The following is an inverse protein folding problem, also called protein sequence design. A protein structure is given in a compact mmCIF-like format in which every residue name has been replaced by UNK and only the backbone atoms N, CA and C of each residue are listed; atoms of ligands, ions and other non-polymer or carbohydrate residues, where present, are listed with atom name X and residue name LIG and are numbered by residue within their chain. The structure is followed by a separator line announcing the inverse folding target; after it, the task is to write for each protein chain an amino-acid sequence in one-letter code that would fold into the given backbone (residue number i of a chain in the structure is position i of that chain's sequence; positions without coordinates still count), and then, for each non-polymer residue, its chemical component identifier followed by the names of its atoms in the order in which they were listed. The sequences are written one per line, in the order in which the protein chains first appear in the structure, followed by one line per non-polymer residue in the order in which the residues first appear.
data_IF_753588570752
#
_entry.id   IF_753588570752
#
_cell.length_a   1.000
_cell.length_b   1.000
_cell.length_c   1.000
_cell.angle_alpha   90.00
_cell.angle_beta   90.00
_cell.angle_gamma   90.00
#
_symmetry.space_group_name_H-M   'P 1'
#
loop_
_entity.id
_entity.type
_entity.pdbx_description
1 polymer ?
#
# COMPACT_ATOMS: atom_id res chain seq x y z
N UNK A 1 11.20 25.28 1.68
CA UNK A 1 12.34 24.58 1.02
C UNK A 1 12.56 23.39 1.74
N UNK A 2 12.88 22.49 0.45
CA UNK A 2 13.24 20.84 1.16
C UNK A 2 14.35 21.16 0.73
N UNK A 3 15.58 20.81 1.64
CA UNK A 3 16.88 21.17 1.37
C UNK A 3 17.39 19.22 1.54
N UNK A 4 17.68 19.20 0.58
CA UNK A 4 18.42 17.53 0.31
C UNK A 4 19.99 17.42 0.38
N UNK A 5 20.97 16.30 1.13
CA UNK A 5 21.86 16.57 1.23
C UNK A 5 22.43 15.46 1.37
N UNK A 6 23.42 15.04 0.42
CA UNK A 6 23.71 13.43 0.53
C UNK A 6 24.93 13.22 1.58
N UNK A 7 24.90 12.43 3.00
CA UNK A 7 26.11 12.40 3.82
C UNK A 7 26.64 10.89 3.49
N UNK A 8 27.95 10.46 3.72
CA UNK A 8 28.38 9.30 3.56
C UNK A 8 28.71 9.39 5.07
N UNK A 9 27.76 8.43 5.60
CA UNK A 9 28.54 7.51 7.31
C UNK A 9 28.98 6.28 7.12
N UNK A 10 30.05 5.92 7.46
CA UNK A 10 30.17 3.91 7.35
C UNK A 10 30.09 3.68 6.09
N UNK A 11 30.39 4.05 5.02
CA UNK A 11 30.40 3.57 3.58
C UNK A 11 28.73 3.62 3.02
N UNK A 12 27.66 3.58 3.96
CA UNK A 12 26.19 4.02 3.51
C UNK A 12 25.53 5.42 3.36
N UNK A 13 25.60 5.22 2.20
CA UNK A 13 24.64 6.87 1.70
C UNK A 13 23.58 7.19 2.38
N UNK A 14 23.47 8.55 2.56
CA UNK A 14 22.09 8.77 3.32
C UNK A 14 22.01 10.16 2.76
N UNK A 15 20.30 10.60 2.49
CA UNK A 15 19.99 11.83 2.30
C UNK A 15 19.63 12.18 3.43
N UNK A 16 19.91 13.54 3.93
CA UNK A 16 19.07 14.17 5.24
C UNK A 16 18.39 15.65 3.92
N UNK A 17 17.01 15.27 4.53
CA UNK A 17 15.98 15.78 4.27
C UNK A 17 15.47 16.49 5.41
N UNK A 18 15.67 18.25 5.11
CA UNK A 18 15.26 19.05 5.67
C UNK A 18 14.11 20.10 5.29
N UNK A 19 12.83 19.98 5.74
CA UNK A 19 11.57 20.24 5.59
C UNK A 19 11.57 21.69 6.44
N UNK A 20 11.35 22.72 5.85
CA UNK A 20 11.02 24.04 6.71
C UNK A 20 9.45 23.87 5.87
N UNK A 21 8.87 24.07 7.02
CA UNK A 21 7.03 25.01 6.36
C UNK A 21 7.24 26.24 6.95
N UNK A 22 6.62 27.19 5.70
CA UNK A 22 6.18 28.29 6.83
C UNK A 22 5.10 28.77 7.74
N UNK A 23 5.77 29.10 8.73
CA UNK A 23 4.82 29.13 9.82
C UNK A 23 4.99 27.91 11.10
N UNK A 24 5.39 27.23 10.59
CA UNK A 24 5.76 26.31 11.74
C UNK A 24 7.78 26.05 11.71
N UNK A 25 8.39 26.05 13.20
CA UNK A 25 9.19 25.89 13.50
C UNK A 25 10.34 25.17 12.32
N UNK A 26 11.62 24.91 12.48
CA UNK A 26 12.09 23.73 11.46
C UNK A 26 11.88 22.40 11.99
N UNK A 27 11.36 21.30 11.33
CA UNK A 27 11.30 20.22 11.94
C UNK A 27 12.57 19.75 11.87
N UNK A 28 13.11 18.46 12.63
CA UNK A 28 14.12 17.94 12.61
C UNK A 28 14.46 17.55 11.42
N UNK A 29 16.03 17.16 11.19
CA UNK A 29 16.65 16.60 9.78
C UNK A 29 16.36 14.84 9.94
N UNK A 30 15.87 14.27 9.28
CA UNK A 30 15.28 13.04 9.33
C UNK A 30 16.24 12.76 8.31
N UNK A 31 17.51 11.05 8.82
CA UNK A 31 18.05 10.50 7.79
C UNK A 31 17.22 9.24 6.72
N UNK A 32 17.31 9.41 5.79
CA UNK A 32 16.62 8.81 4.64
C UNK A 32 18.27 7.71 3.86
N UNK A 33 18.19 6.45 4.10
CA UNK A 33 19.28 5.97 3.28
C UNK A 33 19.44 5.91 1.81
N UNK A 34 20.25 5.99 0.94
CA UNK A 34 20.53 5.89 -0.23
C UNK A 34 20.45 4.15 -0.51
N UNK A 35 19.93 3.70 -1.12
CA UNK A 35 19.96 2.14 -1.31
C UNK A 35 18.97 2.01 -2.27
N UNK A 36 19.38 0.62 -2.81
CA UNK A 36 17.43 0.18 -3.76
C UNK A 36 16.75 -0.36 -2.48
N UNK A 37 15.73 0.17 -2.63
CA UNK A 37 14.63 0.14 -1.72
C UNK A 37 15.24 0.12 -0.52
N UNK A 38 15.16 1.30 0.10
CA UNK A 38 15.55 1.73 1.59
C UNK A 38 14.83 0.31 2.48
N UNK A 39 15.95 0.30 3.61
CA UNK A 39 15.26 -0.72 5.04
C UNK A 39 13.97 -0.17 5.46
N UNK A 40 13.48 1.09 4.87
CA UNK A 40 12.28 1.42 5.50
C UNK A 40 11.05 0.76 4.41
N UNK A 41 11.66 0.54 3.49
CA UNK A 41 10.40 -0.40 2.22
C UNK A 41 10.75 -1.75 2.51
N UNK A 42 11.57 -2.32 3.25
CA UNK A 42 12.10 -3.78 3.66
C UNK A 42 10.90 -4.08 5.10
N UNK A 43 10.54 -3.15 5.90
CA UNK A 43 9.82 -3.65 6.94
C UNK A 43 8.38 -3.71 6.53
N UNK A 44 7.26 -4.66 5.82
CA UNK A 44 5.89 -4.86 6.03
C UNK A 44 5.12 -4.12 6.80
N UNK A 45 5.38 -3.70 8.12
CA UNK A 45 4.53 -2.96 8.65
C UNK A 45 4.74 -1.53 8.30
N UNK A 46 5.72 -1.08 8.30
CA UNK A 46 5.64 0.44 7.36
C UNK A 46 5.10 0.19 6.07
N UNK A 47 5.63 -0.57 5.31
CA UNK A 47 4.29 -0.36 4.07
C UNK A 47 3.29 -0.65 3.97
N UNK A 48 2.25 -1.04 4.86
CA UNK A 48 0.77 -1.01 5.31
C UNK A 48 0.79 0.03 5.61
N UNK A 49 1.38 0.76 6.94
CA UNK A 49 1.24 1.59 6.96
C UNK A 49 0.91 3.01 6.19
N UNK A 50 1.88 2.61 4.87
CA UNK A 50 1.77 4.04 4.00
C UNK A 50 0.63 3.67 3.04
N UNK A 51 0.18 2.46 2.97
CA UNK A 51 -0.84 1.80 2.26
C UNK A 51 -1.90 2.72 1.86
N UNK A 52 -2.13 3.49 2.81
CA UNK A 52 -3.38 4.32 2.71
C UNK A 52 -4.41 3.59 3.14
N UNK A 53 -4.35 2.49 3.39
CA UNK A 53 -5.36 1.58 4.04
C UNK A 53 -5.95 1.73 5.80
N UNK A 54 -7.09 1.24 5.37
CA UNK A 54 -8.19 2.22 7.34
C UNK A 54 -7.62 0.99 8.01
N UNK A 55 -7.48 1.91 9.60
CA UNK A 55 -6.51 1.19 9.85
C UNK A 55 -7.20 -0.06 10.82
N UNK A 56 -8.46 -0.09 10.82
CA UNK A 56 -8.97 -0.95 11.51
C UNK A 56 -8.65 -2.57 10.42
N UNK A 57 -8.16 -2.39 9.25
CA UNK A 57 -8.08 -3.19 8.51
C UNK A 57 -6.18 -3.77 8.42
N UNK A 58 -5.53 -2.96 8.86
CA UNK A 58 -4.10 -3.01 9.35
C UNK A 58 -3.75 -4.24 9.60
N UNK A 59 -2.66 -5.26 9.09
CA UNK A 59 -2.11 -6.56 9.61
C UNK A 59 -3.41 -7.32 9.53
N UNK A 60 -4.71 -7.77 9.76
CA UNK A 60 -6.07 -8.45 9.28
C UNK A 60 -5.06 -9.49 7.91
N UNK A 61 -5.50 -10.80 8.61
CA UNK A 61 -5.29 -11.92 7.35
C UNK A 61 -6.38 -12.66 7.07
N UNK A 62 -6.07 -13.85 6.36
CA UNK A 62 -7.55 -15.00 5.46
C UNK A 62 -8.16 -15.51 6.78
N UNK A 63 -7.28 -15.64 8.04
CA UNK A 63 -7.84 -16.17 9.04
C UNK A 63 -8.71 -15.56 10.02
N UNK A 64 -9.34 -14.16 9.60
CA UNK A 64 -9.82 -12.85 10.16
C UNK A 64 -10.86 -12.90 9.53
N UNK A 65 -10.80 -13.33 8.14
CA UNK A 65 -12.51 -13.34 7.33
C UNK A 65 -13.15 -14.49 7.46
N UNK A 66 -14.29 -14.48 7.87
CA UNK A 66 -15.39 -15.18 8.35
C UNK A 66 -16.29 -15.65 7.37
N UNK A 67 -15.34 -16.85 6.79
CA UNK A 67 -16.65 -17.18 5.13
C UNK A 67 -17.41 -18.26 6.06
N UNK A 68 -17.65 -18.51 6.93
CA UNK A 68 -19.22 -19.20 7.14
C UNK A 68 -20.47 -18.32 7.24
N UNK A 69 -20.10 -16.86 7.20
CA UNK A 69 -20.99 -15.97 6.57
C UNK A 69 -22.07 -16.23 5.57
N UNK A 70 -21.39 -16.88 4.63
CA UNK A 70 -22.10 -17.18 3.19
C UNK A 70 -22.71 -18.41 3.02
N UNK A 71 -24.27 -17.86 2.84
CA UNK A 71 -24.49 -19.35 2.42
C UNK A 71 -24.43 -20.22 1.28
N UNK A 72 -23.78 -19.57 0.70
CA UNK A 72 -23.59 -20.57 -0.98
C UNK A 72 -22.27 -21.17 -0.72
N UNK A 73 -21.84 -21.73 -1.96
CA UNK A 73 -21.11 -23.10 -1.95
C UNK A 73 -19.82 -21.71 -2.29
N UNK A 74 -18.79 -21.43 -1.37
CA UNK A 74 -17.83 -20.65 -1.48
C UNK A 74 -16.37 -21.14 -2.08
N UNK A 75 -16.15 -21.96 -2.21
CA UNK A 75 -14.99 -23.14 -2.12
C UNK A 75 -14.51 -22.77 -3.69
N UNK A 76 -14.85 -22.17 -4.63
CA UNK A 76 -14.16 -21.36 -5.75
C UNK A 76 -13.49 -19.88 -5.23
N UNK A 77 -14.56 -19.18 -4.82
CA UNK A 77 -13.87 -18.38 -3.79
C UNK A 77 -12.80 -18.35 -3.32
N UNK A 78 -12.84 -19.23 -2.17
CA UNK A 78 -11.83 -19.18 -1.23
C UNK A 78 -10.22 -19.82 -1.62
N UNK A 79 -10.46 -21.20 -3.12
CA UNK A 79 -9.46 -21.43 -3.79
C UNK A 79 -9.05 -20.07 -4.49
N UNK A 80 -9.66 -19.44 -4.85
CA UNK A 80 -9.24 -18.39 -6.04
C UNK A 80 -8.44 -16.94 -5.32
N UNK A 81 -9.07 -16.87 -4.11
CA UNK A 81 -8.44 -16.34 -3.27
C UNK A 81 -7.07 -16.40 -2.69
N UNK A 82 -6.82 -17.52 -2.10
CA UNK A 82 -5.53 -18.82 -1.97
C UNK A 82 -4.79 -18.78 -2.92
N UNK A 83 -4.85 -19.22 -4.10
CA UNK A 83 -4.19 -18.94 -5.23
C UNK A 83 -3.73 -17.47 -5.51
N UNK A 84 -4.52 -16.55 -5.38
CA UNK A 84 -4.09 -15.03 -5.60
C UNK A 84 -2.67 -14.77 -5.13
N UNK A 85 -2.92 -15.04 -3.56
CA UNK A 85 -1.82 -14.31 -2.80
C UNK A 85 -0.59 -15.39 -2.75
N UNK A 86 -0.59 -16.60 -2.97
CA UNK A 86 0.29 -17.62 -3.02
C UNK A 86 1.13 -17.95 -4.24
N UNK A 87 0.37 -17.38 -5.50
CA UNK A 87 1.00 -16.94 -6.65
C UNK A 87 1.13 -15.76 -7.34
N UNK A 88 1.12 -14.82 -6.50
CA UNK A 88 1.08 -13.58 -6.47
C UNK A 88 1.74 -12.76 -8.11
N UNK A 89 2.74 -13.77 -7.72
CA UNK A 89 4.00 -13.40 -8.59
C UNK A 89 3.57 -13.64 -10.29
N UNK A 90 2.70 -14.59 -10.88
CA UNK A 90 2.22 -14.96 -11.71
C UNK A 90 1.26 -13.76 -12.06
N UNK A 91 0.43 -13.88 -11.58
CA UNK A 91 -0.84 -12.34 -11.57
C UNK A 91 0.09 -10.90 -12.11
N UNK A 92 0.75 -10.87 -11.01
CA UNK A 92 1.90 -9.51 -11.16
C UNK A 92 2.31 -9.33 -12.83
N UNK A 93 3.21 -10.25 -13.20
CA UNK A 93 3.78 -10.78 -14.44
C UNK A 93 2.94 -10.43 -15.62
N UNK A 94 1.86 -11.38 -15.58
CA UNK A 94 0.72 -11.40 -16.47
C UNK A 94 -0.30 -9.83 -16.44
N UNK A 95 0.08 -9.12 -15.87
CA UNK A 95 -0.64 -8.29 -15.19
C UNK A 95 -2.39 -7.85 -15.34
N UNK A 96 -2.52 -9.46 -14.31
CA UNK A 96 -3.54 -9.75 -13.97
C UNK A 96 -4.25 -9.32 -12.55
N UNK A 97 -5.18 -8.56 -11.99
CA UNK A 97 -5.54 -8.47 -10.91
C UNK A 97 -7.16 -9.04 -10.41
N UNK A 98 -7.02 -9.06 -9.55
CA UNK A 98 -8.30 -9.91 -8.98
C UNK A 98 -9.87 -8.95 -8.83
N UNK A 99 -10.96 -8.89 -9.24
CA UNK A 99 -12.24 -8.25 -9.13
C UNK A 99 -13.41 -8.98 -8.22
N UNK A 100 -13.28 -8.28 -7.01
CA UNK A 100 -13.99 -8.91 -6.11
C UNK A 100 -15.47 -7.93 -5.96
N UNK A 101 -16.74 -8.69 -6.28
CA UNK A 101 -17.56 -8.36 -6.76
C UNK A 101 -18.80 -9.53 -5.53
N UNK A 102 -19.65 -8.53 -5.29
CA UNK A 102 -20.97 -9.19 -4.30
C UNK A 102 -22.13 -7.88 -4.82
N UNK A 103 -23.06 -8.42 -4.98
CA UNK A 103 -25.01 -7.65 -5.04
C UNK A 103 -25.23 -7.34 -3.60
N UNK A 104 -24.47 -7.46 -2.69
CA UNK A 104 -24.68 -7.61 -1.12
C UNK A 104 -23.88 -6.37 -0.88
N UNK A 105 -24.23 -5.39 -0.53
CA UNK A 105 -23.70 -4.26 0.45
C UNK A 105 -23.76 -4.74 1.98
N UNK A 106 -22.11 -4.57 2.24
CA UNK A 106 -21.92 -5.02 3.44
C UNK A 106 -21.15 -6.08 3.84
N UNK A 107 -21.13 -7.30 2.60
CA UNK A 107 -20.25 -8.29 2.16
C UNK A 107 -19.36 -8.32 2.25
N UNK A 108 -18.26 -7.65 2.85
CA UNK A 108 -16.93 -8.11 3.22
C UNK A 108 -15.69 -7.43 2.11
N UNK A 109 -16.43 -7.24 1.11
CA UNK A 109 -15.44 -7.14 -0.31
C UNK A 109 -14.00 -5.88 -0.02
N UNK A 110 -14.45 -4.96 0.99
CA UNK A 110 -13.54 -4.03 1.03
C UNK A 110 -12.22 -4.57 1.91
N UNK A 111 -12.76 -5.89 3.46
CA UNK A 111 -11.67 -5.96 4.23
C UNK A 111 -11.25 -7.09 3.73
N UNK A 112 -11.82 -8.28 2.27
CA UNK A 112 -11.30 -9.11 2.03
C UNK A 112 -10.02 -8.64 0.98
N UNK A 113 -10.38 -7.64 0.33
CA UNK A 113 -9.21 -6.58 -0.36
C UNK A 113 -8.01 -6.65 0.33
N UNK A 114 -7.78 -5.49 1.74
CA UNK A 114 -7.23 -5.10 2.64
C UNK A 114 -6.67 -6.36 3.26
N UNK A 115 -6.91 -7.86 3.36
CA UNK A 115 -6.99 -9.22 4.05
C UNK A 115 -5.59 -9.66 2.78
N UNK A 116 -6.00 -9.13 1.78
CA UNK A 116 -5.07 -9.89 0.49
C UNK A 116 -3.96 -8.76 0.55
N UNK A 117 -4.10 -7.79 -0.02
CA UNK A 117 -2.85 -6.98 0.31
C UNK A 117 -2.22 -6.86 1.62
N UNK A 118 -2.63 -6.96 3.01
CA UNK A 118 -1.64 -6.81 4.01
C UNK A 118 -0.83 -8.41 3.83
N UNK A 119 -1.68 -9.66 3.29
CA UNK A 119 -0.54 -10.72 3.07
C UNK A 119 0.15 -10.94 1.80
N UNK A 120 -0.07 -10.22 0.74
CA UNK A 120 1.06 -10.12 -0.11
C UNK A 120 2.30 -9.33 0.08
N UNK A 121 1.91 -7.93 1.11
CA UNK A 121 2.92 -7.25 1.58
C UNK A 121 3.79 -7.71 2.59
N UNK A 122 3.23 -8.72 3.27
CA UNK A 122 4.14 -9.27 4.28
C UNK A 122 4.99 -10.63 3.68
N UNK A 123 4.71 -10.96 2.34
CA UNK A 123 5.65 -11.47 1.47
C UNK A 123 6.54 -11.17 0.29
N UNK A 124 6.11 -9.97 0.29
CA UNK A 124 7.34 -9.21 -0.60
C UNK A 124 6.99 -7.62 -0.49
N UNK A 125 8.42 -6.99 -0.74
CA UNK A 125 8.75 -6.10 -0.59
C UNK A 125 8.74 -4.59 -1.89
N UNK A 126 7.97 -4.65 -1.95
CA UNK A 126 7.05 -3.81 -2.84
C UNK A 126 6.09 -2.62 -2.14
N UNK A 127 5.88 -1.77 -2.72
CA UNK A 127 5.01 -0.49 -2.49
C UNK A 127 3.08 -1.40 -2.82
N UNK A 128 2.42 -1.05 -1.65
CA UNK A 128 1.20 -1.04 -1.84
C UNK A 128 0.46 0.24 -1.76
N UNK A 129 -0.65 0.62 -2.08
CA UNK A 129 -1.82 1.65 -1.80
C UNK A 129 -3.42 1.12 -2.03
N UNK A 130 -3.93 1.79 -0.95
CA UNK A 130 -5.74 1.68 -0.67
C UNK A 130 -6.27 2.57 -1.36
N UNK A 131 -7.19 2.78 -1.88
CA UNK A 131 -7.65 3.96 -2.41
C UNK A 131 -9.06 3.77 -2.97
N UNK A 132 -10.42 4.56 -2.46
CA UNK A 132 -11.43 3.74 -2.85
C UNK A 132 -11.31 5.74 -4.04
N UNK A 133 -12.68 4.51 -5.10
CA UNK A 133 -13.33 5.28 -6.21
C UNK A 133 -13.11 6.71 -6.04
N UNK A 134 -14.37 7.24 -5.00
CA UNK A 134 -14.47 8.78 -5.00
C UNK A 134 -13.17 9.60 -4.70
N UNK A 135 -12.64 9.01 -4.20
CA UNK A 135 -10.83 9.88 -3.53
C UNK A 135 -10.11 9.45 -4.78
N UNK A 136 -9.96 8.61 -5.30
CA UNK A 136 -9.54 8.73 -6.61
C UNK A 136 -9.73 9.61 -7.89
N UNK A 137 -11.15 9.74 -7.66
CA UNK A 137 -11.42 10.84 -9.09
C UNK A 137 -11.54 12.15 -8.43
N UNK A 138 -11.52 12.10 -6.72
CA UNK A 138 -11.32 13.69 -6.58
C UNK A 138 -9.98 13.89 -7.16
N UNK A 139 -8.74 13.06 -6.43
CA UNK A 139 -7.56 13.58 -6.60
C UNK A 139 -7.07 13.47 -8.38
N UNK A 140 -7.89 12.97 -9.22
CA UNK A 140 -7.84 13.35 -10.61
C UNK A 140 -8.24 14.78 -11.22
N UNK A 141 -9.20 14.95 -10.30
CA UNK A 141 -9.65 16.79 -10.76
C UNK A 141 -9.03 17.34 -10.03
N UNK A 142 -8.11 17.50 -8.92
CA UNK A 142 -7.68 18.46 -7.91
C UNK A 142 -5.90 18.95 -9.10
N UNK A 143 -5.97 19.53 -8.51
CA UNK A 143 -4.76 21.01 -9.11
C UNK A 143 -3.84 20.80 -8.90
N UNK A 144 -3.49 20.85 -7.32
CA UNK A 144 -2.61 20.61 -6.38
C UNK A 144 -1.37 19.92 -6.69
N UNK A 145 0.06 20.28 -6.32
CA UNK A 145 0.98 20.00 -6.36
C UNK A 145 0.92 18.96 -5.79
N UNK A 146 0.43 18.74 -4.32
CA UNK A 146 0.07 17.36 -3.25
C UNK A 146 -0.87 16.25 -4.35
N UNK A 147 -1.59 16.48 -4.96
CA UNK A 147 -2.55 15.49 -5.45
C UNK A 147 -1.93 14.78 -6.41
N UNK A 148 -0.79 15.93 -7.13
CA UNK A 148 -0.12 15.33 -7.85
C UNK A 148 0.85 14.17 -7.77
N UNK A 149 1.43 14.77 -6.23
CA UNK A 149 2.66 13.56 -6.02
C UNK A 149 2.10 12.04 -5.14
N UNK A 150 0.27 12.40 -5.11
CA UNK A 150 -0.53 11.08 -4.52
C UNK A 150 -0.65 10.35 -5.64
N UNK A 151 -1.10 10.85 -6.61
CA UNK A 151 -1.63 10.32 -8.04
C UNK A 151 -0.17 9.50 -8.60
N UNK A 152 1.22 10.17 -8.46
CA UNK A 152 2.45 9.68 -9.19
C UNK A 152 2.72 8.50 -8.35
N UNK A 153 2.30 8.40 -6.62
CA UNK A 153 2.78 7.15 -5.97
C UNK A 153 1.78 5.98 -6.07
N UNK A 154 1.00 6.85 -6.37
CA UNK A 154 -0.65 5.25 -6.86
C UNK A 154 -0.39 4.59 -8.33
N UNK A 155 -0.06 5.32 -9.34
CA UNK A 155 0.84 4.99 -10.45
C UNK A 155 1.92 4.45 -10.57
N UNK A 156 2.77 4.35 -9.39
CA UNK A 156 4.64 3.92 -9.34
C UNK A 156 4.05 2.54 -8.39
N UNK A 157 2.90 2.60 -7.79
CA UNK A 157 3.11 1.41 -6.82
C UNK A 157 2.44 -0.31 -7.64
N UNK A 158 2.86 -1.31 -7.02
CA UNK A 158 2.58 -2.45 -7.74
C UNK A 158 1.33 -3.19 -7.49
N UNK A 159 0.89 -2.66 -6.03
CA UNK A 159 -0.28 -3.34 -5.96
C UNK A 159 -1.24 -2.30 -5.51
N UNK A 160 -2.71 -1.97 -6.27
CA UNK A 160 -3.23 -0.94 -5.62
C UNK A 160 -4.75 -1.79 -5.63
#
# INVERSE_FOLDING_TARGET
MTDIKTIGENGKRCLLVTCSVPGYGYTQPFMMPLGSESAYNQDPSTRIFRSMMPSEYMGKTRESFDWTLYRDDIKLQKRTVDAFVERFAEFEKSGRGLYIYSKCKGSGKTFLACILANEITARRPFSMKFITLPDFIELVKGKDVSDRQTLDGLYACRLL
#
